data_IF_189872237594
#
_entry.id   IF_189872237594
#
_cell.length_a   1.000
_cell.length_b   1.000
_cell.length_c   1.000
_cell.angle_alpha   90.00
_cell.angle_beta   90.00
_cell.angle_gamma   90.00
#
_symmetry.space_group_name_H-M   'P 1'
#
loop_
_entity.id
_entity.type
_entity.pdbx_description
1 polymer ?
#
# COMPACT_ATOMS: atom_id res chain seq x y z
N UNK A 1 -12.85 19.02 10.39
CA UNK A 1 -11.53 17.92 10.35
C UNK A 1 -10.52 18.51 10.34
N UNK A 2 -9.81 18.44 11.76
CA UNK A 2 -7.90 18.76 11.09
C UNK A 2 -7.32 18.03 11.18
N UNK A 3 -6.52 18.44 9.58
CA UNK A 3 -5.44 17.73 9.05
C UNK A 3 -4.34 17.62 9.23
N UNK A 4 -3.57 16.84 9.98
CA UNK A 4 -2.03 17.20 10.05
C UNK A 4 -1.50 15.82 9.17
N UNK A 5 -0.59 16.12 8.52
CA UNK A 5 0.52 15.59 7.39
C UNK A 5 2.01 15.20 8.40
N UNK A 6 2.34 13.56 7.91
CA UNK A 6 3.35 13.59 8.74
C UNK A 6 4.53 13.08 7.49
N UNK A 7 5.58 13.15 7.74
CA UNK A 7 7.05 12.88 7.04
C UNK A 7 6.99 11.14 6.67
N UNK A 8 6.39 10.59 7.42
CA UNK A 8 6.52 8.93 7.49
C UNK A 8 4.62 8.33 8.52
N UNK A 9 4.87 7.08 7.43
CA UNK A 9 3.49 6.73 8.24
C UNK A 9 3.66 5.57 9.82
N UNK A 10 4.93 5.99 10.34
CA UNK A 10 5.29 5.64 11.16
C UNK A 10 4.97 6.28 12.28
N UNK A 11 5.51 8.12 11.85
CA UNK A 11 5.33 9.20 13.10
C UNK A 11 3.67 9.46 13.13
N UNK A 12 2.68 8.66 11.94
CA UNK A 12 1.11 9.38 11.91
C UNK A 12 0.92 8.42 13.14
N UNK A 13 1.66 6.77 12.92
CA UNK A 13 1.05 5.71 13.90
C UNK A 13 1.07 6.29 15.53
N UNK A 14 2.95 6.39 15.61
CA UNK A 14 2.71 6.58 16.98
C UNK A 14 2.27 8.16 17.47
N UNK A 15 1.69 9.27 17.11
CA UNK A 15 0.77 10.64 17.40
C UNK A 15 -1.16 9.83 17.38
N UNK A 16 -1.04 8.33 16.54
CA UNK A 16 -2.32 7.81 17.06
C UNK A 16 -2.60 7.25 18.51
N UNK A 17 -1.42 6.51 18.07
CA UNK A 17 -0.93 5.82 19.31
C UNK A 17 -1.23 6.40 20.68
N UNK A 18 -0.57 7.67 20.54
CA UNK A 18 -0.41 8.44 21.76
C UNK A 18 -1.59 9.47 22.29
N UNK A 19 -2.59 9.15 21.05
CA UNK A 19 -4.09 9.97 21.28
C UNK A 19 -3.79 11.45 20.95
N UNK A 20 -2.94 12.11 19.73
CA UNK A 20 -2.56 13.14 19.15
C UNK A 20 -3.91 13.21 17.96
N UNK A 21 -3.92 12.22 17.50
CA UNK A 21 -4.86 12.15 16.48
C UNK A 21 -5.52 11.40 16.94
N UNK A 22 -7.03 11.40 16.19
CA UNK A 22 -8.06 10.04 16.38
C UNK A 22 -8.40 9.23 15.71
N UNK A 23 -7.89 9.43 14.00
CA UNK A 23 -7.83 8.79 13.38
C UNK A 23 -6.63 9.01 11.89
N UNK A 24 -6.14 7.66 11.72
CA UNK A 24 -4.96 7.32 10.73
C UNK A 24 -5.78 7.21 9.22
N UNK A 25 -5.53 7.84 8.33
CA UNK A 25 -5.65 7.43 6.86
C UNK A 25 -4.61 6.82 5.89
N UNK A 26 -4.81 5.81 5.44
CA UNK A 26 -3.56 5.27 4.89
C UNK A 26 -3.96 4.10 3.82
N UNK A 27 -3.32 3.41 2.71
CA UNK A 27 -3.42 2.30 2.10
C UNK A 27 -3.50 1.06 3.06
N UNK A 28 -4.78 0.40 2.74
CA UNK A 28 -5.53 -0.66 3.90
C UNK A 28 -4.15 -1.76 4.20
N UNK A 29 -3.74 -2.26 3.23
CA UNK A 29 -2.30 -3.23 3.03
C UNK A 29 -1.46 -2.98 4.59
N UNK A 30 -0.83 -1.39 4.23
CA UNK A 30 -0.16 -1.09 5.15
C UNK A 30 -1.13 -1.22 6.47
N UNK A 31 -2.32 -1.08 6.61
CA UNK A 31 -2.96 -0.83 8.34
C UNK A 31 -3.39 -2.25 8.29
N UNK A 32 -3.13 -2.56 7.54
CA UNK A 32 -3.45 -4.23 7.88
C UNK A 32 -2.08 -5.04 8.69
N UNK A 33 -1.18 -4.72 8.22
CA UNK A 33 0.23 -4.93 8.32
C UNK A 33 0.78 -4.21 9.80
N UNK A 34 0.40 -2.86 10.20
CA UNK A 34 0.40 -2.31 11.50
C UNK A 34 -0.48 -2.68 12.87
N UNK A 35 -2.30 -3.14 12.25
CA UNK A 35 -2.86 -3.97 13.15
C UNK A 35 -2.34 -5.10 13.62
N UNK A 36 -1.45 -6.02 12.79
CA UNK A 36 -0.47 -7.22 13.57
C UNK A 36 0.50 -7.00 14.34
N UNK A 37 1.27 -5.47 14.05
CA UNK A 37 2.34 -5.20 15.53
C UNK A 37 1.58 -5.05 16.58
N UNK A 38 2.68 -5.28 17.95
CA UNK A 38 1.88 -5.20 19.18
C UNK A 38 1.18 -3.46 19.54
N UNK A 39 1.93 -2.69 18.50
CA UNK A 39 1.07 -1.06 19.03
C UNK A 39 -0.60 -1.03 18.30
N UNK A 40 -0.54 -2.04 17.00
CA UNK A 40 -1.77 -1.82 16.75
C UNK A 40 -2.92 -2.59 17.30
N UNK A 41 -2.76 -3.51 18.24
CA UNK A 41 -3.47 -4.26 18.84
C UNK A 41 -4.92 -3.38 18.94
N UNK A 42 -4.63 -2.12 19.83
CA UNK A 42 -5.97 -1.31 20.48
C UNK A 42 -6.42 -0.34 19.38
N UNK A 43 -5.92 -0.88 17.97
CA UNK A 43 -6.88 -0.03 16.96
C UNK A 43 -7.49 -1.12 16.01
N UNK A 44 -8.33 -0.43 14.87
CA UNK A 44 -9.32 -1.00 14.10
C UNK A 44 -9.44 -0.12 12.55
N UNK A 45 -9.44 -1.12 11.82
CA UNK A 45 -10.49 -0.44 10.59
C UNK A 45 -11.49 -0.03 10.93
N UNK A 46 -12.10 0.94 10.41
CA UNK A 46 -13.59 1.31 10.37
C UNK A 46 -13.51 2.29 8.95
N UNK A 47 -15.09 2.05 8.80
CA UNK A 47 -15.55 3.11 7.67
C UNK A 47 -15.30 2.42 5.97
N UNK A 48 -15.86 3.08 5.14
CA UNK A 48 -15.23 2.24 3.72
C UNK A 48 -13.64 2.22 3.29
N UNK A 49 -13.72 1.40 2.34
CA UNK A 49 -12.57 1.55 1.22
C UNK A 49 -12.85 2.78 0.36
N UNK A 50 -11.72 3.68 0.07
CA UNK A 50 -11.94 4.59 -1.00
C UNK A 50 -10.95 4.30 -1.78
N UNK A 51 -11.42 4.61 -3.54
CA UNK A 51 -11.21 3.71 -4.55
C UNK A 51 -11.22 4.54 -5.50
N UNK A 52 -12.01 5.72 -5.78
CA UNK A 52 -12.19 6.94 -6.73
C UNK A 52 -10.71 7.51 -7.33
N UNK A 53 -10.65 6.31 -8.57
CA UNK A 53 -9.84 6.73 -9.43
C UNK A 53 -9.33 7.68 -9.79
N UNK A 54 -9.99 8.91 -9.99
CA UNK A 54 -9.30 10.59 -9.91
C UNK A 54 -8.73 10.83 -8.63
N UNK A 55 -8.53 10.40 -7.40
CA UNK A 55 -7.70 10.80 -6.16
C UNK A 55 -6.30 9.38 -5.84
N UNK A 56 -7.38 8.34 -5.95
CA UNK A 56 -5.96 6.82 -5.64
C UNK A 56 -5.68 5.59 -6.73
N UNK A 57 -6.11 6.31 -7.74
CA UNK A 57 -5.57 5.74 -9.40
C UNK A 57 -6.02 4.60 -9.52
N UNK A 58 -5.49 3.32 -10.37
CA UNK A 58 -5.81 2.21 -10.66
C UNK A 58 -4.69 0.92 -9.97
N UNK A 59 -3.84 1.36 -9.21
CA UNK A 59 -2.91 0.79 -8.16
C UNK A 59 -1.48 1.08 -8.08
N UNK A 60 -0.57 0.70 -8.20
CA UNK A 60 0.97 0.76 -8.03
C UNK A 60 1.64 0.72 -8.79
N UNK A 61 2.65 1.18 -9.52
CA UNK A 61 3.14 1.71 -10.78
C UNK A 61 4.67 1.85 -10.27
N UNK A 62 5.40 1.46 -11.02
CA UNK A 62 7.02 1.55 -11.20
C UNK A 62 7.00 3.17 -11.79
N UNK A 63 7.28 4.27 -10.80
CA UNK A 63 7.53 5.35 -11.73
C UNK A 63 8.68 5.75 -12.18
N UNK A 64 8.92 6.07 -13.80
CA UNK A 64 9.82 6.69 -14.62
C UNK A 64 9.96 7.81 -15.03
N UNK A 65 11.15 8.38 -15.55
CA UNK A 65 10.94 9.15 -16.10
C UNK A 65 10.32 8.78 -17.70
N UNK A 66 9.30 10.12 -17.98
CA UNK A 66 8.51 10.29 -18.85
C UNK A 66 8.95 9.82 -20.36
N UNK A 67 10.25 9.96 -20.39
CA UNK A 67 10.92 9.57 -22.19
C UNK A 67 11.77 8.72 -21.99
N UNK A 68 11.62 7.82 -21.14
CA UNK A 68 12.80 6.23 -20.76
C UNK A 68 11.55 5.19 -21.07
N UNK A 69 11.26 5.44 -22.56
CA UNK A 69 10.24 4.09 -23.23
C UNK A 69 11.12 3.16 -22.74
N UNK A 70 12.51 2.87 -23.22
CA UNK A 70 13.08 1.50 -23.20
C UNK A 70 12.77 0.69 -21.97
N UNK A 71 12.87 1.20 -20.59
CA UNK A 71 13.36 1.10 -19.54
C UNK A 71 11.55 0.81 -19.00
N UNK A 72 10.67 1.21 -19.27
CA UNK A 72 8.81 1.12 -19.43
C UNK A 72 8.97 -0.13 -20.23
N UNK A 73 9.38 -0.39 -21.38
CA UNK A 73 8.80 -1.86 -21.66
C UNK A 73 9.69 -2.66 -21.27
N UNK A 74 10.80 -2.60 -20.60
CA UNK A 74 11.90 -3.36 -20.02
C UNK A 74 10.59 -3.91 -18.71
N UNK A 75 10.38 -3.15 -17.50
CA UNK A 75 9.84 -3.59 -16.77
C UNK A 75 8.42 -3.89 -17.13
N UNK A 76 7.47 -3.45 -17.72
CA UNK A 76 6.17 -4.11 -18.34
C UNK A 76 6.63 -5.52 -18.89
N UNK A 77 7.29 -6.04 -19.30
CA UNK A 77 7.84 -7.02 -19.97
C UNK A 77 8.34 -8.27 -18.60
N UNK A 78 9.13 -7.78 -17.89
CA UNK A 78 9.68 -8.35 -16.69
C UNK A 78 8.21 -8.68 -16.25
N UNK A 79 7.25 -7.48 -15.61
CA UNK A 79 6.02 -8.16 -15.06
C UNK A 79 5.19 -8.67 -15.20
N UNK A 80 5.40 -9.00 -16.10
CA UNK A 80 4.40 -9.97 -17.63
C UNK A 80 4.79 -11.44 -17.00
N UNK A 81 6.08 -11.61 -17.30
CA UNK A 81 7.20 -12.95 -16.85
C UNK A 81 6.92 -13.07 -15.54
N UNK A 82 7.21 -12.76 -14.97
CA UNK A 82 7.04 -12.68 -13.34
C UNK A 82 5.68 -13.66 -12.78
N UNK A 83 4.72 -12.88 -13.67
CA UNK A 83 2.76 -13.25 -13.40
C UNK A 83 3.23 -14.60 -14.30
N UNK A 84 3.68 -14.28 -15.29
CA UNK A 84 3.46 -16.08 -16.07
C UNK A 84 3.79 -16.36 -16.01
N UNK A 85 4.73 -16.45 -14.58
CA UNK A 85 5.54 -18.35 -14.62
C UNK A 85 5.77 -18.76 -13.33
N UNK A 86 4.70 -17.67 -12.40
CA UNK A 86 4.79 -17.73 -11.13
C UNK A 86 5.28 -17.53 -9.78
N UNK A 87 6.56 -16.34 -10.69
CA UNK A 87 7.13 -15.51 -9.27
C UNK A 87 6.68 -14.84 -8.90
N UNK A 88 5.50 -14.32 -9.13
CA UNK A 88 4.74 -13.15 -8.92
C UNK A 88 4.34 -13.65 -7.33
N UNK A 89 3.64 -14.60 -7.58
CA UNK A 89 2.78 -15.49 -6.37
C UNK A 89 3.38 -16.06 -5.42
N UNK A 90 4.86 -16.62 -5.84
CA UNK A 90 5.91 -16.77 -4.57
C UNK A 90 6.01 -15.90 -3.56
N UNK A 91 6.62 -14.39 -4.71
CA UNK A 91 7.00 -13.57 -3.99
C UNK A 91 5.87 -12.53 -3.11
N UNK A 92 4.58 -12.78 -3.52
CA UNK A 92 3.36 -12.39 -3.08
C UNK A 92 3.35 -12.94 -1.46
N UNK A 93 2.91 -14.72 -1.46
CA UNK A 93 2.77 -15.44 -0.58
C UNK A 93 3.54 -15.58 0.83
N UNK A 94 5.23 -14.59 0.29
CA UNK A 94 6.03 -14.43 1.52
C UNK A 94 5.42 -13.06 2.42
N UNK A 95 4.68 -12.46 1.64
CA UNK A 95 4.12 -11.00 2.67
C UNK A 95 2.74 -10.95 3.21
N UNK A 96 1.76 -12.03 2.09
CA UNK A 96 0.54 -11.76 2.10
C UNK A 96 -0.30 -12.62 1.80
N UNK A 97 -1.15 -13.54 2.48
CA UNK A 97 -1.91 -14.53 2.88
C UNK A 97 -3.33 -14.56 1.75
N UNK A 98 -3.13 -13.37 0.54
CA UNK A 98 -4.55 -12.85 -0.13
C UNK A 98 -3.48 -12.92 -1.05
N UNK A 99 -3.82 -12.67 -2.81
CA UNK A 99 -3.48 -12.34 -4.04
C UNK A 99 -3.41 -10.42 -4.07
N UNK A 100 -2.43 -10.15 -3.75
CA UNK A 100 -2.49 -8.81 -3.54
C UNK A 100 -2.70 -7.95 -5.35
N UNK A 101 -2.27 -8.88 -5.79
CA UNK A 101 -2.64 -7.81 -7.39
C UNK A 101 -4.09 -8.07 -7.57
N UNK A 102 -4.82 -9.11 -7.14
CA UNK A 102 -5.65 -8.95 -7.84
C UNK A 102 -6.14 -9.82 -9.15
N UNK A 103 -6.98 -9.70 -9.78
CA UNK A 103 -7.31 -10.41 -10.84
C UNK A 103 -6.44 -9.85 -12.40
#
# INVERSE_FOLDING_TARGET
VDIKVYGTQDEANLDFMAGRVDVIFADSVVLVDFLKSKSGQQAELFGPSFTEAKYFGEGIGIGLRKNDQALLEAFNQAIDAIRANGTYQKINAKYFDFDLFGE
#
